data_IF_532382255773
#
_entry.id   IF_532382255773
#
_cell.length_a   1.000
_cell.length_b   1.000
_cell.length_c   1.000
_cell.angle_alpha   90.00
_cell.angle_beta   90.00
_cell.angle_gamma   90.00
#
_symmetry.space_group_name_H-M   'P 1'
#
loop_
_entity.id
_entity.type
_entity.pdbx_description
1 polymer ?
#
# COMPACT_ATOMS: atom_id res chain seq x y z
N UNK A 1 -47.77 -25.26 -40.40
CA UNK A 1 -46.38 -24.88 -40.87
C UNK A 1 -46.10 -23.55 -40.42
N UNK A 2 -46.95 -22.65 -40.66
CA UNK A 2 -47.17 -21.15 -40.59
C UNK A 2 -46.64 -20.62 -38.41
N UNK A 3 -47.00 -21.60 -37.69
CA UNK A 3 -47.28 -21.23 -36.36
C UNK A 3 -45.63 -21.25 -35.66
N UNK A 4 -44.74 -21.98 -36.36
CA UNK A 4 -43.82 -22.73 -35.71
C UNK A 4 -42.60 -21.39 -35.79
N UNK A 5 -42.74 -21.01 -37.73
CA UNK A 5 -41.85 -19.65 -38.14
C UNK A 5 -42.36 -18.32 -37.29
N UNK A 6 -43.65 -18.21 -36.71
CA UNK A 6 -43.73 -17.00 -35.78
C UNK A 6 -43.00 -16.82 -34.49
N UNK A 7 -43.36 -18.18 -33.93
CA UNK A 7 -42.48 -17.97 -32.69
C UNK A 7 -41.29 -17.63 -33.06
N UNK A 8 -40.24 -18.68 -34.26
CA UNK A 8 -38.69 -18.64 -34.13
C UNK A 8 -38.98 -16.82 -34.39
N UNK A 9 -39.17 -16.17 -34.99
CA UNK A 9 -39.38 -14.64 -35.74
C UNK A 9 -39.31 -13.71 -34.37
N UNK A 10 -40.35 -14.23 -33.55
CA UNK A 10 -40.37 -13.96 -32.18
C UNK A 10 -39.42 -13.72 -31.45
N UNK A 11 -38.63 -15.55 -31.36
CA UNK A 11 -37.12 -15.40 -30.63
C UNK A 11 -35.99 -14.54 -30.68
N UNK A 12 -35.95 -14.95 -31.84
CA UNK A 12 -35.08 -14.30 -32.50
C UNK A 12 -34.97 -12.37 -32.64
N UNK A 13 -36.56 -11.96 -32.58
CA UNK A 13 -36.65 -10.45 -32.33
C UNK A 13 -36.68 -10.10 -30.84
N UNK A 14 -36.80 -10.69 -29.95
CA UNK A 14 -36.67 -10.69 -28.63
C UNK A 14 -35.35 -10.68 -28.12
N UNK A 15 -34.36 -11.79 -28.51
CA UNK A 15 -33.03 -12.04 -28.33
C UNK A 15 -32.27 -10.92 -28.97
N UNK A 16 -32.10 -10.26 -30.05
CA UNK A 16 -31.97 -9.39 -30.61
C UNK A 16 -32.18 -7.68 -29.97
N UNK A 17 -33.02 -7.77 -29.08
CA UNK A 17 -33.38 -6.59 -28.07
C UNK A 17 -32.86 -6.53 -26.58
N UNK A 18 -33.21 -8.06 -26.23
CA UNK A 18 -32.98 -7.91 -25.12
C UNK A 18 -31.64 -8.70 -24.18
N UNK A 19 -30.78 -8.85 -25.46
CA UNK A 19 -28.99 -9.29 -25.01
C UNK A 19 -28.76 -8.15 -25.29
N UNK A 20 -28.34 -7.16 -25.91
CA UNK A 20 -27.68 -5.90 -26.25
C UNK A 20 -28.35 -4.98 -25.08
N UNK A 21 -29.27 -5.05 -24.58
CA UNK A 21 -29.85 -4.66 -23.15
C UNK A 21 -29.21 -5.07 -21.63
N UNK A 22 -29.40 -6.27 -21.76
CA UNK A 22 -28.28 -6.97 -20.76
C UNK A 22 -27.18 -6.62 -20.88
N UNK A 23 -25.82 -6.21 -21.92
CA UNK A 23 -25.21 -6.22 -22.15
C UNK A 23 -25.04 -4.82 -22.05
N UNK A 24 -25.52 -3.27 -22.30
CA UNK A 24 -25.39 -2.41 -21.80
C UNK A 24 -25.64 -2.26 -20.64
N UNK A 25 -26.21 -3.06 -19.43
CA UNK A 25 -26.68 -2.72 -18.29
C UNK A 25 -25.80 -3.30 -17.23
N UNK A 26 -24.61 -4.47 -18.11
CA UNK A 26 -23.60 -5.15 -17.48
C UNK A 26 -22.38 -3.86 -17.73
N UNK A 27 -22.32 -3.32 -18.80
CA UNK A 27 -21.59 -2.29 -18.94
C UNK A 27 -21.57 -1.05 -17.93
N UNK A 28 -22.97 -0.58 -17.76
CA UNK A 28 -23.28 0.63 -16.74
C UNK A 28 -23.17 0.15 -15.66
N UNK A 29 -23.51 -0.99 -14.97
CA UNK A 29 -23.05 -1.90 -13.54
C UNK A 29 -21.23 -1.94 -13.70
N UNK A 30 -20.98 -1.90 -14.53
CA UNK A 30 -19.28 -1.89 -14.37
C UNK A 30 -18.41 -0.60 -14.10
N UNK A 31 -19.17 0.39 -15.32
CA UNK A 31 -18.40 1.68 -14.82
C UNK A 31 -19.34 2.34 -13.42
N UNK A 32 -20.62 2.27 -12.77
CA UNK A 32 -20.84 2.27 -11.46
C UNK A 32 -19.83 2.18 -10.59
N UNK A 33 -19.18 1.11 -10.39
CA UNK A 33 -18.70 -0.22 -9.49
C UNK A 33 -17.28 -0.14 -9.47
N UNK A 34 -16.17 0.82 -10.05
CA UNK A 34 -15.21 0.09 -10.24
C UNK A 34 -14.15 1.30 -10.64
N UNK A 35 -13.86 2.54 -10.42
CA UNK A 35 -12.58 3.58 -10.67
C UNK A 35 -13.06 3.88 -9.35
N UNK A 36 -12.64 3.88 -7.96
CA UNK A 36 -12.27 4.45 -7.32
C UNK A 36 -10.75 4.73 -7.37
N UNK A 37 -10.31 5.95 -7.57
CA UNK A 37 -8.58 5.90 -7.32
C UNK A 37 -8.42 6.16 -5.97
N UNK A 38 -8.00 4.33 -5.98
CA UNK A 38 -7.70 4.21 -4.68
C UNK A 38 -6.32 5.07 -4.45
N UNK A 39 -6.47 5.53 -2.99
CA UNK A 39 -5.31 6.05 -2.59
C UNK A 39 -4.35 4.39 -1.95
N UNK A 40 -2.90 4.59 -1.98
CA UNK A 40 -2.65 3.66 -1.33
C UNK A 40 -2.76 3.77 0.34
N UNK A 41 -3.70 3.18 0.61
CA UNK A 41 -3.87 3.60 2.36
C UNK A 41 -2.54 3.45 2.75
N UNK A 42 -2.98 3.66 4.29
CA UNK A 42 -1.77 3.36 4.65
C UNK A 42 -2.20 3.78 6.58
N UNK A 43 -1.12 3.34 7.39
CA UNK A 43 -1.39 4.45 8.68
C UNK A 43 -0.94 5.26 8.55
N UNK A 44 -0.90 6.66 9.23
CA UNK A 44 -0.46 7.97 9.19
C UNK A 44 0.78 8.05 8.97
N UNK A 45 1.03 9.23 7.68
CA UNK A 45 2.57 9.56 7.37
C UNK A 45 2.86 10.40 8.53
N UNK A 46 4.54 10.10 7.88
CA UNK A 46 5.62 10.99 9.26
C UNK A 46 6.63 11.55 7.94
N UNK A 47 5.78 13.21 8.49
CA UNK A 47 6.66 14.20 7.16
C UNK A 47 8.03 14.55 7.99
N UNK A 48 9.40 14.18 7.40
CA UNK A 48 10.58 14.89 7.73
C UNK A 48 10.66 15.96 6.58
N UNK A 49 11.06 17.14 7.40
CA UNK A 49 11.70 18.34 6.81
C UNK A 49 12.72 17.89 6.68
N UNK A 50 13.28 17.11 5.53
CA UNK A 50 14.54 16.64 4.89
C UNK A 50 14.38 16.40 3.61
N UNK A 51 15.13 16.44 2.35
CA UNK A 51 15.26 15.58 1.83
C UNK A 51 15.17 14.17 1.26
N UNK A 52 14.32 13.23 0.24
CA UNK A 52 14.29 11.97 0.44
C UNK A 52 15.51 11.29 0.36
N UNK A 53 16.44 12.07 -0.22
CA UNK A 53 17.92 11.35 -0.11
C UNK A 53 18.89 11.18 1.10
N UNK A 54 18.65 12.41 2.39
CA UNK A 54 19.18 12.70 3.23
C UNK A 54 18.04 11.55 4.70
N UNK A 55 16.77 11.34 4.19
CA UNK A 55 16.39 10.22 5.25
C UNK A 55 16.49 9.09 4.74
N UNK A 56 16.66 8.55 2.88
CA UNK A 56 17.41 7.70 2.91
C UNK A 56 18.92 7.26 3.63
N UNK A 57 19.53 8.21 3.22
CA UNK A 57 20.86 7.67 3.65
C UNK A 57 20.69 7.79 5.25
N UNK A 58 19.75 8.42 6.18
CA UNK A 58 19.28 7.85 7.33
C UNK A 58 18.87 6.57 7.79
N UNK A 59 17.94 5.73 6.83
CA UNK A 59 17.83 4.11 6.90
C UNK A 59 19.06 3.72 6.80
N UNK A 60 19.95 3.86 5.93
CA UNK A 60 21.63 3.21 5.51
C UNK A 60 21.92 3.35 6.81
N UNK A 61 22.35 4.49 7.74
CA UNK A 61 23.18 3.92 8.81
C UNK A 61 22.60 3.87 10.02
N UNK A 62 21.10 3.78 9.98
CA UNK A 62 20.08 3.05 11.10
C UNK A 62 19.97 1.30 10.58
N UNK A 63 20.62 0.84 9.66
CA UNK A 63 20.40 -0.48 9.16
C UNK A 63 22.21 -0.81 9.08
N UNK A 64 23.18 -0.37 9.09
CA UNK A 64 24.46 0.38 9.55
C UNK A 64 24.76 0.08 11.44
N UNK A 65 23.91 0.57 12.11
CA UNK A 65 23.84 0.72 13.48
C UNK A 65 23.34 -0.09 14.07
N UNK A 66 22.14 -0.07 13.31
CA UNK A 66 20.83 -1.30 14.19
C UNK A 66 20.85 -2.51 13.19
N UNK A 67 21.57 -3.60 12.70
CA UNK A 67 21.17 -4.65 11.65
C UNK A 67 20.29 -5.48 12.24
N UNK A 68 19.99 -5.40 13.25
CA UNK A 68 18.34 -6.17 13.82
C UNK A 68 17.21 -5.98 12.98
N UNK A 69 17.37 -4.36 12.05
CA UNK A 69 15.76 -4.21 12.02
C UNK A 69 16.08 -4.55 10.40
N UNK A 70 17.32 -5.11 9.78
CA UNK A 70 17.14 -6.01 8.64
C UNK A 70 16.22 -6.93 8.46
N UNK A 71 15.68 -7.37 7.27
CA UNK A 71 15.09 -8.94 7.33
C UNK A 71 15.86 -9.70 7.39
N UNK A 72 15.44 -10.91 8.37
CA UNK A 72 15.86 -12.04 8.62
C UNK A 72 15.07 -12.98 7.67
N UNK A 73 16.76 -13.82 7.01
CA UNK A 73 16.66 -14.88 6.00
C UNK A 73 15.58 -15.66 5.82
N UNK A 74 15.07 -16.04 7.42
CA UNK A 74 13.63 -16.94 6.68
C UNK A 74 12.33 -15.89 6.86
N UNK A 75 12.19 -14.83 6.40
CA UNK A 75 11.35 -13.60 6.05
C UNK A 75 11.51 -13.17 4.52
N UNK A 76 12.81 -13.41 3.85
CA UNK A 76 13.21 -12.86 2.68
C UNK A 76 11.81 -13.16 1.61
N UNK A 77 11.58 -14.29 1.64
CA UNK A 77 10.44 -14.58 0.78
C UNK A 77 9.01 -13.99 0.73
N UNK A 78 9.19 -13.05 1.76
CA UNK A 78 7.82 -11.68 1.70
C UNK A 78 8.55 -9.97 1.24
N UNK A 79 9.57 -10.59 1.08
CA UNK A 79 10.67 -9.23 -0.19
C UNK A 79 9.86 -9.35 -1.49
N UNK A 80 9.08 -9.76 -1.99
CA UNK A 80 8.33 -9.85 -3.02
C UNK A 80 7.51 -8.88 -4.33
N UNK A 81 7.93 -7.59 -2.96
CA UNK A 81 7.06 -6.62 -3.45
C UNK A 81 7.15 -5.97 -4.95
N UNK A 82 8.21 -6.09 -5.43
CA UNK A 82 8.64 -5.83 -6.66
C UNK A 82 8.23 -6.74 -7.37
N UNK A 83 8.12 -7.87 -7.72
CA UNK A 83 7.60 -8.88 -8.39
C UNK A 83 6.10 -8.84 -8.24
N UNK A 84 5.12 -8.27 -7.03
CA UNK A 84 3.69 -8.16 -7.44
C UNK A 84 3.99 -6.28 -7.85
N UNK A 85 4.34 -6.04 -8.60
CA UNK A 85 4.34 -4.58 -9.36
C UNK A 85 3.97 -3.38 -8.56
N UNK A 86 4.32 -3.27 -7.20
CA UNK A 86 4.92 -2.23 -6.50
C UNK A 86 6.16 -1.61 -6.47
N UNK A 87 7.38 -1.98 -8.06
CA UNK A 87 8.73 -1.26 -8.26
C UNK A 87 8.68 0.11 -8.13
N UNK A 88 7.50 0.58 -8.50
CA UNK A 88 7.66 1.93 -8.32
C UNK A 88 7.49 2.84 -7.16
N UNK A 89 7.08 2.04 -6.44
CA UNK A 89 7.22 2.93 -4.85
C UNK A 89 8.75 2.07 -4.00
N UNK A 90 9.00 3.38 -3.38
CA UNK A 90 10.49 3.32 -3.32
C UNK A 90 9.94 3.04 -1.72
N UNK A 91 10.56 2.15 -1.37
CA UNK A 91 10.16 0.83 -0.01
C UNK A 91 11.49 0.30 0.97
N UNK A 92 11.03 0.47 1.72
CA UNK A 92 11.94 -0.61 3.07
C UNK A 92 11.18 -1.30 3.65
N UNK A 93 12.11 -2.16 4.12
CA UNK A 93 11.47 -3.07 4.77
C UNK A 93 11.92 -2.89 6.51
N UNK A 94 11.06 -2.86 7.68
CA UNK A 94 12.05 -3.39 8.60
C UNK A 94 10.99 -4.12 9.58
N UNK A 95 12.10 -5.01 9.89
CA UNK A 95 12.10 -6.08 10.91
C UNK A 95 11.90 -5.98 12.26
N UNK A 96 10.83 -6.86 13.09
CA UNK A 96 11.45 -6.40 14.41
C UNK A 96 11.46 -7.86 15.11
N UNK A 97 12.42 -7.93 15.83
CA UNK A 97 12.95 -9.38 16.51
C UNK A 97 12.10 -9.55 17.60
N UNK A 98 11.96 -8.61 18.35
CA UNK A 98 11.48 -8.65 19.81
C UNK A 98 9.59 -8.36 19.73
N UNK A 99 9.41 -9.33 20.39
CA UNK A 99 7.63 -9.84 20.57
C UNK A 99 6.63 -8.62 20.51
N UNK A 100 5.89 -8.49 19.61
CA UNK A 100 5.67 -9.27 18.75
C UNK A 100 6.44 -9.16 17.60
N UNK A 101 7.18 -10.57 16.88
CA UNK A 101 8.05 -10.48 15.78
C UNK A 101 6.98 -10.06 14.84
N UNK A 102 7.61 -9.04 13.96
CA UNK A 102 6.73 -8.33 12.87
C UNK A 102 7.78 -7.61 11.79
N UNK A 103 7.21 -7.94 10.66
CA UNK A 103 8.17 -7.10 9.33
C UNK A 103 7.26 -5.89 9.04
N UNK A 104 7.43 -4.83 8.46
CA UNK A 104 7.03 -4.08 8.04
C UNK A 104 7.56 -3.36 7.08
N UNK A 105 6.27 -2.90 5.86
CA UNK A 105 6.36 -2.58 4.83
C UNK A 105 6.26 -1.02 4.73
N UNK A 106 7.22 -0.31 4.62
CA UNK A 106 7.27 1.28 4.66
C UNK A 106 7.61 1.51 3.50
N UNK A 107 6.48 2.95 2.71
CA UNK A 107 7.23 3.29 1.56
C UNK A 107 7.50 5.24 1.78
N UNK A 108 8.06 5.39 0.29
CA UNK A 108 8.08 6.77 0.89
C UNK A 108 6.99 7.70 0.28
N UNK A 109 6.81 8.26 1.00
CA UNK A 109 5.83 8.87 -0.05
C UNK A 109 6.40 11.00 -0.57
N UNK A 110 6.15 11.32 -2.22
CA UNK A 110 6.26 12.32 -2.82
C UNK A 110 5.00 12.96 -3.23
N UNK A 111 5.16 14.11 -3.34
CA UNK A 111 3.85 15.04 -4.55
C UNK A 111 3.41 13.96 -5.08
N UNK A 112 1.81 13.84 -5.56
CA UNK A 112 1.05 13.05 -5.91
C UNK A 112 1.47 13.00 -7.88
N UNK A 113 2.54 13.92 -7.97
CA UNK A 113 3.11 14.24 -9.21
C UNK A 113 3.79 13.65 -10.02
N UNK A 114 4.94 13.03 -9.12
CA UNK A 114 6.12 12.80 -9.55
C UNK A 114 6.07 11.17 -9.50
N UNK A 115 6.21 10.71 -10.35
CA UNK A 115 6.77 9.73 -11.49
C UNK A 115 8.51 9.21 -11.10
N UNK A 116 9.04 9.67 -10.71
CA UNK A 116 10.35 9.93 -9.90
C UNK A 116 10.37 11.17 -8.62
N UNK A 117 10.42 10.64 -7.77
CA UNK A 117 10.05 11.63 -6.55
C UNK A 117 11.18 12.11 -6.32
N UNK A 118 11.17 13.24 -6.78
CA UNK A 118 12.14 14.52 -6.80
C UNK A 118 12.88 14.42 -5.10
N UNK A 119 13.72 14.88 -5.69
CA UNK A 119 14.48 15.15 -3.83
C UNK A 119 13.69 17.13 -3.73
N UNK A 120 12.58 16.54 -3.05
CA UNK A 120 12.07 17.87 -2.51
C UNK A 120 12.71 18.10 -0.98
N UNK A 121 12.21 19.34 -0.52
CA UNK A 121 12.65 20.05 0.92
C UNK A 121 11.67 18.48 1.82
N UNK A 122 11.38 18.20 1.60
CA UNK A 122 10.04 17.77 2.68
C UNK A 122 10.00 16.38 2.25
N UNK A 123 9.72 15.16 3.32
CA UNK A 123 9.67 14.19 2.75
C UNK A 123 8.86 13.06 3.58
N UNK A 124 8.13 12.09 3.70
CA UNK A 124 6.84 11.75 4.18
C UNK A 124 7.40 10.21 4.07
N UNK A 125 7.06 9.58 4.72
CA UNK A 125 7.09 7.77 5.40
C UNK A 125 5.72 7.37 5.52
N UNK A 126 5.27 6.46 5.46
CA UNK A 126 4.05 5.62 5.69
C UNK A 126 4.19 3.94 6.08
N UNK A 127 3.67 3.45 6.91
CA UNK A 127 3.50 1.82 6.88
C UNK A 127 2.30 1.24 5.83
N UNK A 128 2.82 0.91 5.07
CA UNK A 128 1.42 0.26 4.15
C UNK A 128 0.80 -0.98 4.41
N UNK A 129 2.14 -1.79 5.05
CA UNK A 129 1.36 -3.27 5.42
C UNK A 129 2.31 -3.67 6.57
N UNK A 130 2.20 -4.69 7.35
CA UNK A 130 2.30 -5.32 8.52
C UNK A 130 2.17 -6.40 8.47
N UNK A 131 3.05 -7.30 8.87
CA UNK A 131 3.04 -9.03 8.96
C UNK A 131 3.32 -9.65 10.12
N UNK A 132 2.87 -11.09 10.68
CA UNK A 132 3.38 -11.14 11.57
C UNK A 132 3.93 -13.00 11.72
N UNK A 133 4.17 -13.09 10.08
CA UNK A 133 4.38 -14.35 9.19
C UNK A 133 2.64 -15.09 9.56
N UNK A 134 2.44 -15.35 10.18
CA UNK A 134 0.74 -16.06 10.36
C UNK A 134 -0.59 -16.09 9.85
N UNK A 135 -0.61 -14.57 10.03
CA UNK A 135 -1.88 -14.00 9.26
C UNK A 135 -1.70 -13.28 7.36
N UNK A 136 -0.17 -13.50 7.20
CA UNK A 136 0.30 -12.62 6.08
C UNK A 136 0.31 -11.04 5.92
N UNK A 137 0.25 -10.71 5.02
CA UNK A 137 0.11 -8.87 5.13
C UNK A 137 -1.25 -8.62 5.32
N UNK A 138 -1.40 -7.92 6.68
CA UNK A 138 -2.16 -7.26 7.14
C UNK A 138 -1.86 -5.77 6.60
N UNK A 139 -2.86 -4.83 6.29
CA UNK A 139 -3.34 -3.62 5.92
C UNK A 139 -4.06 -3.13 6.88
N UNK A 140 -4.00 -1.35 7.05
CA UNK A 140 -4.51 -0.57 8.03
C UNK A 140 -5.79 -0.52 8.24
N UNK A 141 -7.02 -0.58 7.18
CA UNK A 141 -8.00 -1.44 6.86
C UNK A 141 -8.66 -2.64 7.68
N UNK A 142 -7.56 -3.37 7.85
CA UNK A 142 -7.83 -4.34 8.52
C UNK A 142 -7.38 -4.65 10.02
N UNK A 143 -6.51 -3.57 10.58
CA UNK A 143 -6.36 -3.64 12.03
C UNK A 143 -7.55 -2.86 12.74
N UNK A 144 -7.77 -3.39 14.08
CA UNK A 144 -8.50 -2.35 15.13
C UNK A 144 -7.87 -0.99 15.27
N UNK A 145 -8.51 -0.31 15.88
CA UNK A 145 -7.79 1.16 16.24
C UNK A 145 -6.76 0.81 17.40
N UNK A 146 -7.06 -0.29 18.37
CA UNK A 146 -6.10 -0.24 19.45
C UNK A 146 -4.62 -1.24 18.72
N UNK A 147 -4.65 -2.07 17.29
CA UNK A 147 -3.73 -2.39 16.95
C UNK A 147 -3.20 -1.19 16.47
N UNK A 148 -3.79 -0.56 15.91
CA UNK A 148 -3.13 0.48 14.76
C UNK A 148 -2.66 1.09 15.83
N UNK A 149 -3.08 1.86 16.87
CA UNK A 149 -1.82 2.64 18.00
C UNK A 149 -0.96 1.64 17.85
N UNK A 150 -1.03 0.52 18.90
CA UNK A 150 0.47 0.07 19.08
C UNK A 150 1.32 -0.19 18.09
N UNK A 151 1.15 -0.49 16.57
CA UNK A 151 2.00 -0.45 15.81
C UNK A 151 2.63 0.73 15.35
N UNK A 152 2.11 1.70 15.28
CA UNK A 152 2.67 3.47 15.13
C UNK A 152 3.38 3.35 16.34
N UNK A 153 2.73 3.63 17.07
CA UNK A 153 3.77 3.85 18.35
C UNK A 153 4.93 2.92 18.57
N UNK A 154 5.05 1.69 18.08
CA UNK A 154 6.26 0.84 18.02
C UNK A 154 7.41 1.62 17.18
N UNK A 155 6.52 1.87 15.52
CA UNK A 155 7.04 2.63 14.72
C UNK A 155 7.49 3.92 15.35
N UNK A 156 7.11 4.50 15.91
CA UNK A 156 7.45 5.90 16.32
C UNK A 156 8.66 6.19 17.31
N UNK A 157 8.33 4.95 18.37
CA UNK A 157 9.58 5.20 19.31
C UNK A 157 10.66 4.42 18.93
N UNK A 158 10.10 3.11 18.09
CA UNK A 158 11.64 2.65 17.28
C UNK A 158 12.55 2.96 16.33
N UNK A 159 11.65 3.47 15.04
CA UNK A 159 12.23 3.98 14.01
C UNK A 159 12.67 5.53 14.02
N UNK A 160 10.91 6.40 13.82
CA UNK A 160 10.94 7.80 13.73
C UNK A 160 12.20 8.25 14.66
N UNK A 161 11.96 8.03 15.78
CA UNK A 161 12.78 8.44 16.98
C UNK A 161 14.21 8.52 16.73
N UNK A 162 14.98 7.29 15.99
CA UNK A 162 16.39 7.54 15.75
C UNK A 162 16.78 7.84 13.96
N UNK A 163 15.75 7.79 13.17
CA UNK A 163 16.10 8.34 11.90
C UNK A 163 15.73 10.24 12.51
N UNK A 164 15.13 10.60 13.32
CA UNK A 164 14.81 12.02 13.70
C UNK A 164 16.22 12.65 14.40
N UNK A 165 17.22 11.47 15.22
CA UNK A 165 18.21 11.90 15.60
C UNK A 165 19.71 11.75 14.41
N UNK A 166 19.23 11.07 13.07
CA UNK A 166 20.25 10.95 11.99
C UNK A 166 19.90 12.30 11.29
N UNK A 167 18.64 12.79 11.20
CA UNK A 167 18.62 13.76 10.47
C UNK A 167 18.66 15.06 11.12
N UNK A 168 18.85 15.12 12.13
CA UNK A 168 18.68 16.19 13.19
C UNK A 168 17.34 16.94 12.66
N UNK A 169 16.32 16.14 12.58
CA UNK A 169 15.32 17.14 12.15
C UNK A 169 13.90 16.17 13.17
N UNK A 170 12.80 16.82 13.34
CA UNK A 170 11.37 16.55 13.89
C UNK A 170 10.68 15.88 12.57
N UNK A 171 10.37 14.79 13.19
CA UNK A 171 8.76 14.05 12.02
C UNK A 171 7.53 14.85 12.56
N UNK A 172 6.91 15.26 11.57
CA UNK A 172 5.59 15.58 11.83
C UNK A 172 4.53 14.39 11.44
N UNK A 173 3.35 14.30 12.33
CA UNK A 173 2.44 13.12 11.80
C UNK A 173 1.05 13.88 10.84
N UNK A 174 1.48 13.28 9.64
CA UNK A 174 0.54 13.41 8.77
C UNK A 174 -0.84 12.42 8.41
N UNK A 175 -2.23 13.31 8.63
CA UNK A 175 -3.17 11.61 7.76
C UNK A 175 -2.94 11.92 6.15
#
# INVERSE_FOLDING_TARGET
>A
MADRTRKYIIYILIAGILIPLICVAFYFFSFVFGFGAGTLGGFDSRMFPVSKNSLSKAFELLYKIHPEYKIHPEWEYLNDWKDRGYDFLDSRLIYFDKPPRELYYITFIGDANDCIQKDTSETSIAIRAVTNKVTGWTLEENCSSKEKRRIEKRFDDEIISRLEIYTESKAIVTD
#
